data_IF_184407992363
#
_entry.id   IF_184407992363
#
_cell.length_a   1.000
_cell.length_b   1.000
_cell.length_c   1.000
_cell.angle_alpha   90.00
_cell.angle_beta   90.00
_cell.angle_gamma   90.00
#
_symmetry.space_group_name_H-M   'P 1'
#
loop_
_entity.id
_entity.type
_entity.pdbx_description
1 polymer ?
#
# COMPACT_ATOMS: atom_id res chain seq x y z
N UNK A 1 26.42 2.10 -7.86
CA UNK A 1 25.07 2.19 -8.45
C UNK A 1 24.34 1.16 -9.33
N UNK A 2 23.50 1.00 -9.66
CA UNK A 2 22.88 -0.19 -10.27
C UNK A 2 22.02 0.85 -11.73
N UNK A 3 21.78 0.42 -13.15
CA UNK A 3 21.36 0.95 -13.78
C UNK A 3 20.71 0.09 -14.57
N UNK A 4 19.45 0.45 -14.69
CA UNK A 4 18.52 -0.03 -15.71
C UNK A 4 17.74 0.53 -17.11
N UNK A 5 17.50 -0.26 -18.09
CA UNK A 5 17.07 0.48 -19.30
C UNK A 5 15.39 -0.22 -19.13
N UNK A 6 14.29 0.78 -19.39
CA UNK A 6 13.52 0.11 -19.21
C UNK A 6 12.86 0.46 -21.03
N UNK A 7 12.75 -0.69 -21.79
CA UNK A 7 12.49 -0.23 -22.98
C UNK A 7 11.08 -0.24 -23.17
N UNK A 8 10.22 0.17 -24.17
CA UNK A 8 9.34 -0.07 -24.96
C UNK A 8 9.00 -1.24 -25.34
N UNK A 9 7.94 -2.41 -25.12
CA UNK A 9 7.89 -3.51 -25.68
C UNK A 9 7.61 -3.31 -27.45
N UNK A 10 8.02 -4.29 -27.48
CA UNK A 10 8.57 -4.68 -29.55
C UNK A 10 7.92 -6.28 -29.55
N UNK A 11 6.55 -5.54 -30.28
CA UNK A 11 6.38 -7.32 -31.23
C UNK A 11 4.85 -7.84 -31.30
N UNK A 12 4.39 -8.96 -32.21
CA UNK A 12 3.09 -8.70 -32.54
C UNK A 12 2.21 -9.56 -31.57
N UNK A 13 2.69 -9.88 -30.17
CA UNK A 13 1.34 -10.76 -29.35
C UNK A 13 0.60 -9.70 -28.46
N UNK A 14 0.70 -7.93 -28.47
CA UNK A 14 0.39 -7.22 -27.39
C UNK A 14 -0.66 -6.28 -28.77
N UNK A 15 -1.41 -5.80 -28.27
CA UNK A 15 -2.82 -5.21 -29.16
C UNK A 15 -1.66 -4.12 -29.60
N UNK A 16 -1.42 -4.00 -30.83
CA UNK A 16 -0.43 -2.53 -31.74
C UNK A 16 -0.96 -1.55 -31.27
N UNK A 17 -2.54 -1.03 -31.46
CA UNK A 17 -3.09 -0.04 -30.94
C UNK A 17 -3.29 0.55 -29.69
N UNK A 18 -2.55 0.10 -28.57
CA UNK A 18 -2.55 0.51 -27.77
C UNK A 18 -0.95 0.43 -27.29
N UNK A 19 0.06 0.02 -27.57
CA UNK A 19 1.47 0.16 -27.23
C UNK A 19 2.09 1.37 -27.34
N UNK A 20 1.53 2.28 -28.19
CA UNK A 20 1.87 3.38 -28.39
C UNK A 20 1.57 4.24 -26.80
N UNK A 21 0.61 3.86 -26.30
CA UNK A 21 -0.09 4.66 -25.28
C UNK A 21 0.83 4.38 -24.19
N UNK A 22 1.91 3.07 -23.84
CA UNK A 22 2.33 2.43 -22.52
C UNK A 22 3.74 3.70 -22.02
N UNK A 23 2.97 4.35 -20.88
CA UNK A 23 4.13 4.79 -20.16
C UNK A 23 4.62 3.86 -18.94
N UNK A 24 5.95 4.84 -18.48
CA UNK A 24 6.28 4.17 -17.11
C UNK A 24 6.12 4.67 -16.07
N UNK A 25 5.55 4.20 -14.71
CA UNK A 25 5.61 4.79 -13.40
C UNK A 25 6.24 4.19 -12.14
N UNK A 26 7.06 4.95 -11.94
CA UNK A 26 7.97 4.27 -10.85
C UNK A 26 8.75 5.73 -10.48
N UNK A 27 8.85 5.32 -8.79
CA UNK A 27 9.90 6.62 -8.05
C UNK A 27 11.25 6.11 -8.13
N UNK A 28 12.01 5.36 -9.09
CA UNK A 28 13.26 5.69 -9.55
C UNK A 28 13.65 6.31 -9.78
N UNK A 29 15.50 6.72 -9.73
CA UNK A 29 15.69 8.02 -10.19
C UNK A 29 15.97 7.83 -11.61
N UNK A 30 15.54 8.78 -12.52
CA UNK A 30 15.83 8.98 -13.77
C UNK A 30 16.88 9.34 -14.23
N UNK A 31 17.63 8.12 -15.11
CA UNK A 31 19.44 8.42 -15.75
C UNK A 31 18.84 8.85 -16.75
N UNK A 32 17.83 9.03 -17.65
CA UNK A 32 17.79 9.47 -19.58
C UNK A 32 16.36 9.46 -19.63
N UNK A 33 15.49 8.91 -19.06
CA UNK A 33 14.26 8.64 -19.50
C UNK A 33 13.25 10.06 -18.67
N UNK A 34 12.49 10.39 -20.25
CA UNK A 34 11.63 11.32 -19.75
C UNK A 34 10.37 10.98 -18.48
N UNK A 35 9.60 11.79 -17.92
CA UNK A 35 8.54 11.76 -16.99
C UNK A 35 7.28 10.77 -17.73
N UNK A 36 7.39 9.67 -17.12
CA UNK A 36 6.48 8.46 -17.30
C UNK A 36 6.68 7.53 -18.94
N UNK A 37 8.37 8.06 -19.09
CA UNK A 37 8.88 7.67 -19.95
C UNK A 37 10.03 6.52 -19.84
N UNK A 38 9.86 5.68 -21.47
CA UNK A 38 10.91 4.62 -21.55
C UNK A 38 12.03 4.88 -21.51
N UNK A 39 13.41 4.62 -20.76
CA UNK A 39 14.95 4.71 -21.03
C UNK A 39 15.60 4.48 -19.82
N UNK A 40 16.75 5.40 -19.45
CA UNK A 40 17.39 4.41 -18.00
C UNK A 40 17.07 5.16 -16.99
N UNK A 41 17.02 4.29 -16.07
CA UNK A 41 16.42 4.60 -14.39
C UNK A 41 17.93 3.61 -13.77
N UNK A 42 18.13 5.06 -12.26
CA UNK A 42 19.15 4.23 -11.70
C UNK A 42 18.74 3.91 -10.08
N UNK A 43 19.60 3.15 -9.25
CA UNK A 43 19.31 2.83 -7.95
C UNK A 43 20.81 2.85 -7.62
N UNK A 44 20.94 3.55 -6.17
CA UNK A 44 22.46 3.26 -5.57
C UNK A 44 22.88 2.24 -5.18
N UNK A 45 21.83 1.27 -5.26
CA UNK A 45 22.33 -0.10 -4.77
C UNK A 45 21.06 -1.37 -5.33
N UNK A 46 21.58 -2.58 -5.40
CA UNK A 46 20.04 -3.47 -5.52
C UNK A 46 18.98 -3.75 -4.53
N UNK A 47 19.21 -2.71 -2.98
CA UNK A 47 18.57 -3.24 -2.08
C UNK A 47 17.57 -1.79 -2.56
N UNK A 48 17.86 -1.05 -2.89
CA UNK A 48 17.15 0.10 -3.16
C UNK A 48 16.33 -0.09 -4.63
N UNK A 49 17.10 -0.96 -5.78
CA UNK A 49 16.14 -0.88 -6.72
C UNK A 49 15.32 -1.86 -6.71
N UNK A 50 15.49 -2.86 -5.73
CA UNK A 50 13.87 -3.97 -5.69
C UNK A 50 12.85 -2.92 -4.84
N UNK A 51 13.31 -2.10 -3.99
CA UNK A 51 12.43 -1.21 -3.29
C UNK A 51 11.49 -0.27 -3.95
N UNK A 52 11.59 0.09 -5.44
CA UNK A 52 10.82 0.75 -6.54
C UNK A 52 10.42 -0.14 -7.63
N UNK A 53 9.07 -0.44 -6.95
CA UNK A 53 7.86 -1.20 -8.30
C UNK A 53 8.35 -0.74 -9.80
N UNK A 54 8.15 -0.98 -10.89
CA UNK A 54 7.30 -0.01 -11.95
C UNK A 54 6.18 -0.70 -12.55
N UNK A 55 5.23 0.54 -13.10
CA UNK A 55 4.09 -0.26 -13.86
C UNK A 55 4.22 0.30 -15.30
N UNK A 56 3.82 -0.56 -15.92
CA UNK A 56 4.16 -0.56 -17.17
C UNK A 56 3.03 -0.90 -18.10
N UNK A 57 2.47 0.54 -18.56
CA UNK A 57 1.38 0.30 -19.45
C UNK A 57 0.52 1.25 -19.61
N UNK A 58 -0.39 0.90 -20.06
CA UNK A 58 -2.05 2.24 -19.95
C UNK A 58 -2.81 2.29 -18.44
N UNK A 59 -2.47 3.64 -18.14
CA UNK A 59 -2.60 3.54 -16.60
C UNK A 59 -3.44 5.32 -16.77
N UNK A 60 -4.35 5.50 -15.97
CA UNK A 60 -4.60 6.95 -15.56
C UNK A 60 -3.44 7.45 -14.67
N UNK A 61 -2.94 8.70 -14.89
CA UNK A 61 -2.62 9.14 -13.54
C UNK A 61 -2.69 10.78 -13.54
N UNK A 62 -2.76 11.03 -11.95
CA UNK A 62 -2.89 12.21 -11.41
C UNK A 62 -2.18 12.51 -10.11
N UNK A 63 -1.39 14.01 -10.66
CA UNK A 63 -0.34 14.39 -9.69
C UNK A 63 -0.77 15.45 -8.86
N UNK A 64 -0.44 15.06 -7.39
CA UNK A 64 -0.87 15.99 -6.39
C UNK A 64 0.04 16.79 -5.39
N UNK A 65 0.42 17.54 -4.97
CA UNK A 65 0.79 18.01 -3.67
C UNK A 65 0.99 18.14 -1.92
N UNK A 66 1.33 17.41 -1.77
CA UNK A 66 0.86 16.73 0.12
C UNK A 66 1.87 18.29 0.65
N UNK A 67 1.46 19.35 1.57
CA UNK A 67 2.49 19.80 1.93
C UNK A 67 3.83 20.19 1.57
N UNK A 68 4.23 20.36 0.23
CA UNK A 68 5.41 20.47 -0.47
C UNK A 68 5.48 19.60 -0.67
N UNK A 69 5.25 18.11 -0.76
CA UNK A 69 5.82 17.13 -1.13
C UNK A 69 5.01 16.87 -2.59
N UNK A 70 5.58 16.72 -3.46
CA UNK A 70 4.95 15.80 -4.46
C UNK A 70 4.21 14.46 -4.59
N UNK A 71 3.48 14.08 -4.63
CA UNK A 71 2.47 12.62 -4.97
C UNK A 71 1.93 12.49 -5.82
N UNK A 72 1.39 11.41 -6.28
CA UNK A 72 0.67 11.02 -7.31
C UNK A 72 0.27 9.87 -7.33
N UNK A 73 -0.85 9.51 -8.54
CA UNK A 73 -1.90 7.81 -8.26
C UNK A 73 -1.58 7.64 -9.53
N UNK A 74 -0.74 6.48 -10.38
CA UNK A 74 -1.28 5.45 -11.53
C UNK A 74 -2.42 4.46 -11.11
N UNK A 75 -3.49 4.93 -11.35
CA UNK A 75 -4.65 3.41 -11.26
C UNK A 75 -4.79 2.52 -12.92
N UNK A 76 -3.95 1.43 -13.15
CA UNK A 76 -4.13 0.16 -14.12
C UNK A 76 -5.70 -0.48 -14.04
N UNK A 77 -6.62 -0.87 -15.10
CA UNK A 77 -7.09 -1.46 -15.08
C UNK A 77 -8.61 -0.63 -15.61
N UNK A 78 -9.34 -1.36 -16.50
CA UNK A 78 -10.96 -0.54 -16.29
C UNK A 78 -11.57 -0.59 -15.11
N UNK A 79 -12.24 1.35 -15.17
CA UNK A 79 -12.75 1.50 -13.97
C UNK A 79 -13.76 2.55 -14.17
N UNK A 80 -14.57 3.19 -13.82
CA UNK A 80 -15.38 4.56 -13.46
C UNK A 80 -15.24 5.54 -12.41
N UNK A 81 -14.05 5.11 -11.35
CA UNK A 81 -13.73 6.10 -10.33
C UNK A 81 -14.10 7.35 -10.59
N UNK A 82 -14.08 8.31 -9.50
CA UNK A 82 -13.98 9.67 -9.19
C UNK A 82 -12.87 9.77 -8.79
N UNK A 83 -11.74 10.07 -9.77
CA UNK A 83 -10.50 10.14 -9.06
C UNK A 83 -9.93 11.64 -8.32
N UNK A 84 -10.70 12.54 -9.20
CA UNK A 84 -10.71 13.86 -8.05
C UNK A 84 -10.66 13.45 -6.98
N UNK A 85 -11.54 12.95 -6.30
CA UNK A 85 -12.02 12.81 -5.26
C UNK A 85 -11.40 11.70 -4.61
N UNK A 86 -10.71 10.83 -4.90
CA UNK A 86 -9.53 9.87 -4.60
C UNK A 86 -8.53 10.81 -4.02
N UNK A 87 -7.98 11.54 -4.93
CA UNK A 87 -6.49 12.64 -4.91
C UNK A 87 -7.08 13.30 -3.41
N UNK A 88 -8.75 14.15 -3.50
CA UNK A 88 -8.52 14.94 -2.35
C UNK A 88 -9.33 14.46 -1.43
N UNK A 89 -8.73 13.28 -0.95
CA UNK A 89 -9.02 12.10 0.20
C UNK A 89 -7.27 11.79 0.70
N UNK A 90 -7.16 11.62 -0.70
CA UNK A 90 -5.53 11.14 -0.34
C UNK A 90 -4.47 12.10 0.21
N UNK A 91 -4.61 13.53 -0.13
CA UNK A 91 -4.06 14.11 0.31
C UNK A 91 -4.41 14.81 1.81
N UNK A 92 -5.56 14.85 2.60
CA UNK A 92 -6.08 14.82 4.05
C UNK A 92 -5.45 13.24 4.36
N UNK A 93 -5.58 12.62 4.08
CA UNK A 93 -5.14 11.27 5.26
C UNK A 93 -3.31 11.47 5.03
N UNK A 94 -2.84 11.51 4.01
CA UNK A 94 -1.46 12.18 3.38
C UNK A 94 -0.98 13.07 4.40
N UNK A 95 -1.15 14.21 4.31
CA UNK A 95 -0.74 15.37 4.85
C UNK A 95 -1.43 15.20 6.39
N UNK A 96 -1.98 14.21 7.28
CA UNK A 96 -2.28 14.02 8.36
C UNK A 96 -1.58 13.20 9.35
N UNK A 97 -0.71 12.30 8.52
CA UNK A 97 0.28 11.14 8.85
C UNK A 97 1.92 12.26 8.71
N UNK A 98 2.14 12.83 7.76
CA UNK A 98 3.44 13.77 7.43
C UNK A 98 3.43 14.60 8.81
N UNK A 99 1.92 15.20 9.32
CA UNK A 99 2.06 15.88 10.63
C UNK A 99 2.09 15.13 11.77
N UNK A 100 1.77 14.05 11.74
CA UNK A 100 2.05 13.30 12.95
C UNK A 100 3.23 12.86 13.41
N UNK A 101 4.14 12.97 12.65
CA UNK A 101 5.37 12.58 13.26
C UNK A 101 6.23 13.57 13.16
N UNK A 102 5.55 15.25 13.15
CA UNK A 102 6.31 15.90 13.64
C UNK A 102 7.73 16.73 12.82
N UNK A 103 7.88 15.73 11.51
CA UNK A 103 8.79 15.63 11.12
C UNK A 103 8.94 16.22 9.43
N UNK A 104 9.75 16.08 8.75
CA UNK A 104 9.77 16.14 7.16
C UNK A 104 9.31 14.95 6.63
N UNK A 105 8.37 14.91 5.51
CA UNK A 105 8.41 13.81 4.61
C UNK A 105 9.66 12.55 4.69
N UNK A 106 9.74 11.45 5.05
CA UNK A 106 10.75 10.51 4.73
C UNK A 106 11.25 10.16 3.34
N UNK A 107 10.47 10.79 2.63
CA UNK A 107 10.75 10.62 0.66
C UNK A 107 10.42 12.20 0.36
N UNK A 108 11.03 12.55 -0.73
CA UNK A 108 11.40 13.60 -2.22
C UNK A 108 10.09 13.19 -2.76
N UNK A 109 9.15 12.33 -2.98
CA UNK A 109 8.16 12.02 -3.77
C UNK A 109 7.31 11.16 -3.10
N UNK A 110 6.03 10.69 -3.47
CA UNK A 110 5.29 9.47 -2.95
C UNK A 110 4.59 8.62 -4.48
N UNK A 111 4.40 7.47 -4.88
CA UNK A 111 3.53 7.32 -5.97
C UNK A 111 2.65 5.68 -5.39
N UNK A 112 1.19 6.45 -5.12
CA UNK A 112 0.55 5.20 -5.47
C UNK A 112 0.43 4.31 -6.86
N UNK A 113 0.37 2.79 -6.56
CA UNK A 113 0.55 2.44 -8.11
C UNK A 113 -0.95 1.18 -7.45
N UNK A 114 -1.95 1.68 -7.96
CA UNK A 114 -3.64 0.69 -7.93
C UNK A 114 -3.72 0.19 -9.28
N UNK A 115 -3.84 -1.16 -9.14
CA UNK A 115 -4.32 -2.19 -9.82
C UNK A 115 -5.66 -2.60 -9.32
N UNK A 116 -6.96 -2.13 -10.62
CA UNK A 116 -8.14 -2.30 -10.26
C UNK A 116 -8.38 -3.27 -10.79
N UNK A 117 -9.50 -4.80 -10.39
CA UNK A 117 -9.58 -5.92 -10.72
C UNK A 117 -11.26 -5.99 -10.34
N UNK A 118 -11.62 -6.88 -10.93
CA UNK A 118 -13.14 -7.50 -10.27
C UNK A 118 -13.10 -8.23 -8.81
N UNK A 119 -11.96 -8.93 -8.63
CA UNK A 119 -11.75 -9.26 -7.38
C UNK A 119 -10.16 -9.33 -7.13
N UNK A 120 -10.13 -8.15 -5.62
CA UNK A 120 -8.80 -8.61 -4.86
C UNK A 120 -8.58 -7.07 -4.09
N UNK A 121 -7.73 -7.87 -3.46
CA UNK A 121 -7.44 -6.88 -1.88
C UNK A 121 -5.81 -7.13 -1.36
N UNK A 122 -5.37 -5.83 -1.29
CA UNK A 122 -3.58 -5.87 -0.74
C UNK A 122 -3.03 -5.24 -1.29
N UNK A 123 -2.11 -4.65 -0.19
CA UNK A 123 -1.24 -3.76 -0.44
C UNK A 123 0.61 -4.03 -0.46
N UNK A 124 1.71 -3.46 -1.07
CA UNK A 124 2.71 -3.98 -0.32
C UNK A 124 3.70 -2.67 -0.42
N UNK A 125 4.01 -1.74 0.43
CA UNK A 125 4.67 -0.96 0.92
C UNK A 125 6.12 -0.72 0.54
N UNK A 126 6.47 0.32 0.12
CA UNK A 126 7.98 0.46 -0.30
C UNK A 126 8.28 1.99 0.12
N UNK A 127 9.58 2.31 -0.06
CA UNK A 127 10.10 3.76 0.84
C UNK A 127 9.52 4.72 0.15
N UNK A 128 8.81 5.21 -1.07
CA UNK A 128 8.67 6.22 -1.54
C UNK A 128 7.48 5.92 -2.40
N UNK A 129 6.92 4.80 -2.42
CA UNK A 129 5.38 4.51 -3.38
C UNK A 129 4.74 2.77 -2.70
N UNK A 130 3.70 2.34 -3.34
CA UNK A 130 3.10 1.71 -2.50
C UNK A 130 2.14 1.02 -3.87
N UNK A 131 2.66 -0.75 -3.72
CA UNK A 131 1.66 -1.54 -4.78
C UNK A 131 0.33 -2.10 -4.25
N UNK A 132 -0.78 -1.29 -4.69
CA UNK A 132 -2.03 -1.44 -4.12
C UNK A 132 -2.69 -2.45 -5.07
N UNK A 133 -3.86 -3.49 -4.52
CA UNK A 133 -4.49 -3.97 -5.76
C UNK A 133 -6.23 -3.37 -4.67
N UNK A 134 -6.81 -3.53 -5.50
CA UNK A 134 -8.62 -3.30 -5.24
C UNK A 134 -9.63 -3.87 -6.14
N UNK A 135 -10.83 -3.97 -5.19
CA UNK A 135 -12.27 -4.13 -6.73
C UNK A 135 -12.35 -2.78 -7.31
N UNK A 136 -12.60 -3.17 -8.46
CA UNK A 136 -12.90 -1.84 -9.26
C UNK A 136 -13.99 -0.64 -8.98
N UNK A 137 -15.21 -1.82 -8.33
CA UNK A 137 -16.46 -0.89 -7.36
C UNK A 137 -15.70 -0.16 -6.11
N UNK A 138 -14.90 -0.60 -5.24
CA UNK A 138 -14.44 0.16 -4.39
C UNK A 138 -13.79 1.52 -4.51
N UNK A 139 -13.38 1.80 -5.91
CA UNK A 139 -13.17 3.37 -6.29
C UNK A 139 -14.37 4.24 -5.81
N UNK A 140 -14.41 5.67 -5.52
CA UNK A 140 -15.25 6.42 -5.28
C UNK A 140 -16.22 6.69 -6.78
N UNK A 141 -17.93 6.74 -6.50
CA UNK A 141 -18.15 6.81 -7.51
C UNK A 141 -18.79 8.29 -8.03
N UNK A 142 -18.77 8.88 -9.01
CA UNK A 142 -18.87 10.05 -9.21
C UNK A 142 -20.22 11.02 -8.64
N UNK A 143 -20.61 10.06 -8.08
CA UNK A 143 -22.06 10.46 -7.10
C UNK A 143 -21.79 10.12 -5.44
N UNK A 144 -20.45 9.81 -5.39
CA UNK A 144 -20.26 9.28 -4.11
C UNK A 144 -20.43 10.51 -2.92
N UNK A 145 -21.24 9.93 -2.06
CA UNK A 145 -21.70 11.15 -0.90
C UNK A 145 -20.57 11.25 -0.02
N UNK A 146 -20.60 12.39 0.66
CA UNK A 146 -19.53 12.59 1.76
C UNK A 146 -18.81 11.54 2.63
N UNK A 147 -19.95 11.07 3.29
CA UNK A 147 -19.40 10.01 3.88
C UNK A 147 -19.26 8.64 2.71
N UNK A 148 -17.85 7.96 2.81
CA UNK A 148 -17.55 6.95 1.74
C UNK A 148 -18.26 5.68 1.62
N UNK A 149 -18.45 5.26 0.97
CA UNK A 149 -18.99 3.75 1.35
C UNK A 149 -17.82 2.46 1.61
N UNK A 150 -18.35 1.90 1.75
CA UNK A 150 -17.82 0.55 2.86
C UNK A 150 -16.78 0.22 1.68
N UNK A 151 -16.75 -0.08 0.63
CA UNK A 151 -15.88 -0.54 -0.56
C UNK A 151 -15.02 0.94 -0.67
N UNK A 152 -15.42 2.11 -0.63
CA UNK A 152 -13.99 2.98 -0.68
C UNK A 152 -13.29 3.18 0.96
N UNK A 153 -14.06 3.31 1.82
CA UNK A 153 -13.74 3.48 3.25
C UNK A 153 -12.94 2.05 3.39
N UNK A 154 -12.69 1.27 2.80
CA UNK A 154 -11.71 0.13 2.70
C UNK A 154 -10.42 0.21 1.85
N UNK A 155 -10.77 0.88 0.45
CA UNK A 155 -9.25 1.27 0.04
C UNK A 155 -8.78 2.47 0.61
N UNK A 156 -9.64 3.52 1.23
CA UNK A 156 -8.62 4.46 1.57
C UNK A 156 -7.69 3.91 3.05
N UNK A 157 -8.32 3.21 3.55
CA UNK A 157 -7.92 2.48 4.58
C UNK A 157 -6.28 1.61 4.22
N UNK A 158 -6.71 1.11 3.80
CA UNK A 158 -5.28 -0.07 2.70
C UNK A 158 -4.42 1.54 2.33
N UNK A 159 -4.74 2.65 2.01
CA UNK A 159 -4.06 3.63 1.40
C UNK A 159 -3.24 4.13 2.47
N UNK A 160 -3.74 4.39 3.38
CA UNK A 160 -3.75 4.76 4.77
C UNK A 160 -2.34 3.93 5.21
N UNK A 161 -2.50 2.89 5.13
CA UNK A 161 -1.73 1.43 5.44
C UNK A 161 -0.35 1.30 5.20
N UNK A 162 -0.36 1.75 4.13
CA UNK A 162 1.19 1.03 3.17
C UNK A 162 1.52 2.91 3.15
N UNK A 163 0.71 4.11 3.10
CA UNK A 163 1.68 4.94 3.29
C UNK A 163 2.14 5.53 4.48
N UNK A 164 1.85 4.89 6.11
CA UNK A 164 1.88 4.76 7.29
C UNK A 164 3.46 3.72 7.55
N UNK A 165 3.77 2.77 6.70
CA UNK A 165 5.10 2.05 6.20
C UNK A 165 5.59 2.58 5.50
N UNK A 166 5.81 4.35 5.46
CA UNK A 166 7.05 4.93 4.72
C UNK A 166 7.92 5.67 6.29
N UNK A 167 6.96 5.04 7.65
CA UNK A 167 8.12 5.40 8.78
C UNK A 167 7.77 4.05 9.27
N UNK A 168 6.97 2.87 9.53
CA UNK A 168 6.81 2.09 10.06
C UNK A 168 6.71 1.00 9.40
N UNK A 169 7.88 0.34 8.91
CA UNK A 169 8.83 -0.53 8.61
C UNK A 169 9.73 0.24 7.76
N UNK A 170 9.43 1.11 6.92
CA UNK A 170 10.17 0.96 5.91
C UNK A 170 11.56 1.89 6.90
N UNK A 171 11.48 2.64 7.93
CA UNK A 171 12.51 3.89 8.51
C UNK A 171 12.96 3.08 10.40
N UNK A 172 11.66 2.49 10.66
CA UNK A 172 11.55 1.43 11.67
C UNK A 172 11.52 0.47 11.22
N UNK A 173 12.42 -0.60 11.74
CA UNK A 173 12.74 -2.07 11.31
C UNK A 173 13.08 -2.80 12.07
N UNK A 174 12.73 -3.95 12.13
CA UNK A 174 13.28 -5.05 13.26
C UNK A 174 15.12 -5.15 12.63
N UNK A 175 15.53 -5.72 13.73
CA UNK A 175 17.54 -5.83 13.03
C UNK A 175 17.41 -6.64 12.35
N UNK A 176 16.50 -7.79 12.38
CA UNK A 176 16.87 -8.81 11.48
C UNK A 176 15.90 -8.68 9.58
N UNK A 177 16.00 -7.74 9.88
CA UNK A 177 15.27 -6.96 8.35
C UNK A 177 16.46 -6.08 7.94
N UNK A 178 17.30 -5.32 9.08
CA UNK A 178 18.24 -3.98 8.40
C UNK A 178 19.27 -4.70 7.12
N UNK A 179 19.49 -5.88 7.60
CA UNK A 179 20.40 -6.17 6.38
C UNK A 179 20.24 -7.66 5.80
N UNK A 180 18.75 -7.75 5.14
CA UNK A 180 18.68 -9.13 5.34
C UNK A 180 18.76 -10.12 4.57
N UNK A 181 19.09 -11.83 4.77
CA UNK A 181 19.44 -12.51 3.16
C UNK A 181 18.37 -13.10 2.77
N UNK A 182 18.45 -12.18 1.39
CA UNK A 182 17.50 -11.99 0.17
C UNK A 182 16.78 -13.33 -0.17
N UNK A 183 17.89 -14.87 0.00
CA UNK A 183 17.66 -16.02 -0.36
C UNK A 183 17.06 -16.62 0.51
N UNK A 184 16.91 -16.04 1.60
CA UNK A 184 15.98 -17.00 3.24
C UNK A 184 14.70 -16.31 3.68
N UNK A 185 13.40 -16.62 3.78
CA UNK A 185 12.79 -15.89 4.38
C UNK A 185 13.16 -15.42 5.48
N UNK A 186 12.77 -13.99 5.99
CA UNK A 186 13.41 -13.78 7.20
C UNK A 186 11.79 -13.47 8.48
N UNK A 187 12.23 -14.31 9.55
CA UNK A 187 11.57 -14.66 10.63
C UNK A 187 11.33 -13.67 11.88
N UNK A 188 10.67 -12.90 12.44
CA UNK A 188 10.04 -12.16 13.40
C UNK A 188 9.55 -12.22 14.32
N UNK A 189 9.70 -12.01 15.48
CA UNK A 189 8.39 -11.85 16.44
C UNK A 189 7.72 -10.74 16.32
N UNK A 190 8.43 -9.57 15.86
CA UNK A 190 7.81 -8.16 16.05
C UNK A 190 6.54 -7.62 14.78
N UNK A 191 6.29 -8.62 13.67
CA UNK A 191 5.54 -8.15 12.93
C UNK A 191 3.90 -7.40 13.46
N UNK A 192 3.51 -8.00 14.37
CA UNK A 192 2.19 -7.34 15.50
C UNK A 192 2.62 -5.62 15.40
N UNK A 193 4.37 -5.13 15.59
CA UNK A 193 4.43 -4.07 16.05
C UNK A 193 4.38 -2.89 14.40
N UNK A 194 4.69 -4.29 13.46
CA UNK A 194 4.93 -3.10 12.13
C UNK A 194 3.57 -3.27 11.50
N UNK A 195 2.48 -3.93 12.05
CA UNK A 195 1.46 -4.06 11.08
C UNK A 195 -0.29 -4.28 12.19
N UNK A 196 0.20 -4.79 13.36
CA UNK A 196 -0.83 -4.27 14.21
C UNK A 196 -1.08 -2.89 14.56
N UNK A 197 0.05 -2.16 15.03
CA UNK A 197 0.34 -0.49 15.20
C UNK A 197 -0.02 -0.36 13.64
N UNK A 198 0.65 -0.26 12.71
CA UNK A 198 -0.27 0.08 11.19
C UNK A 198 -1.45 0.19 11.09
N UNK A 199 -2.23 -1.30 11.59
CA UNK A 199 -3.19 -1.76 10.99
C UNK A 199 -4.70 -1.05 12.31
N UNK A 200 -4.05 -0.05 13.19
CA UNK A 200 -4.25 0.37 14.39
C UNK A 200 -4.52 2.04 13.92
N UNK A 201 -3.63 2.35 13.53
CA UNK A 201 -3.31 3.57 12.58
C UNK A 201 -4.06 4.08 11.57
N UNK A 202 -4.13 3.27 10.41
CA UNK A 202 -4.55 3.33 9.02
C UNK A 202 -6.17 3.69 9.51
N UNK A 203 -7.11 2.97 10.32
CA UNK A 203 -8.58 3.65 10.41
C UNK A 203 -8.18 4.89 11.02
N UNK A 204 -7.63 5.34 12.23
CA UNK A 204 -7.37 6.41 13.06
C UNK A 204 -7.50 7.47 12.51
N UNK A 205 -6.05 7.38 10.78
CA UNK A 205 -6.21 8.60 9.98
C UNK A 205 -7.17 8.90 9.27
N UNK A 206 -8.38 8.02 8.78
CA UNK A 206 -9.34 8.62 8.24
C UNK A 206 -10.23 9.14 8.74
N UNK A 207 -10.00 8.92 10.61
CA UNK A 207 -11.06 9.69 11.09
C UNK A 207 -10.33 10.79 11.43
N UNK A 208 -9.14 11.06 11.48
CA UNK A 208 -8.29 12.37 12.23
C UNK A 208 -8.05 13.58 10.85
N UNK A 209 -8.23 12.59 9.66
CA UNK A 209 -8.00 13.79 8.31
C UNK A 209 -9.69 13.93 8.45
N UNK A 210 -10.57 13.87 9.03
CA UNK A 210 -11.97 13.78 8.39
C UNK A 210 -13.01 13.29 7.53
N UNK A 211 -12.07 12.14 6.90
CA UNK A 211 -12.48 11.40 5.05
C UNK A 211 -14.01 10.52 6.19
N UNK A 212 -13.39 10.39 7.63
CA UNK A 212 -14.65 9.59 7.99
C UNK A 212 -15.06 10.23 9.53
N UNK A 213 -15.91 10.12 9.76
CA UNK A 213 -16.41 10.38 10.63
C UNK A 213 -16.63 9.20 12.30
N UNK A 214 -16.89 9.68 13.20
CA UNK A 214 -16.52 8.61 14.44
C UNK A 214 -17.09 7.84 14.85
N UNK A 215 -18.86 7.87 14.08
CA UNK A 215 -19.14 6.45 14.01
C UNK A 215 -18.91 5.19 12.99
N UNK A 216 -18.49 6.01 11.76
CA UNK A 216 -17.83 4.99 10.90
C UNK A 216 -16.69 4.42 11.82
N UNK A 217 -15.82 5.41 11.91
CA UNK A 217 -14.52 4.89 12.88
C UNK A 217 -14.95 3.79 13.85
N UNK A 218 -15.87 3.93 14.84
CA UNK A 218 -16.25 3.34 15.94
C UNK A 218 -17.11 1.88 15.32
N UNK A 219 -17.78 1.91 13.85
CA UNK A 219 -17.67 0.47 13.36
C UNK A 219 -17.01 -0.42 12.78
N UNK A 220 -15.83 0.52 12.27
CA UNK A 220 -14.41 -0.45 11.90
C UNK A 220 -14.05 -0.61 13.15
N UNK A 221 -13.52 -0.54 13.93
CA UNK A 221 -12.61 -0.67 15.43
C UNK A 221 -13.89 -2.25 16.08
N UNK A 222 -15.00 -1.63 15.94
CA UNK A 222 -16.24 -2.73 16.58
C UNK A 222 -16.17 -4.06 15.88
N UNK A 223 -15.71 -4.20 14.44
CA UNK A 223 -15.66 -5.14 13.75
C UNK A 223 -14.57 -5.92 13.65
N UNK A 224 -13.23 -5.33 14.14
CA UNK A 224 -11.92 -5.44 14.47
C UNK A 224 -12.01 -6.34 15.34
N UNK A 225 -12.51 -5.82 16.78
CA UNK A 225 -12.85 -5.99 18.23
C UNK A 225 -13.68 -7.42 18.09
N UNK A 226 -14.71 -7.35 17.50
CA UNK A 226 -15.44 -8.69 16.84
C UNK A 226 -14.56 -9.90 16.37
N UNK A 227 -13.88 -9.29 15.30
CA UNK A 227 -13.55 -10.46 14.68
C UNK A 227 -12.01 -11.15 15.29
N UNK A 228 -11.09 -10.22 16.42
CA UNK A 228 -10.60 -10.82 17.20
C UNK A 228 -11.43 -11.67 18.46
N UNK A 229 -12.33 -11.50 18.95
CA UNK A 229 -12.87 -12.10 19.99
C UNK A 229 -13.61 -13.82 19.12
N UNK A 230 -14.54 -14.01 18.58
CA UNK A 230 -14.31 -14.63 17.95
C UNK A 230 -13.75 -15.66 17.08
N UNK A 231 -12.08 -15.65 16.66
CA UNK A 231 -11.28 -16.10 16.28
C UNK A 231 -10.70 -17.02 17.53
N UNK A 232 -10.83 -18.44 17.62
CA UNK A 232 -10.53 -19.56 19.20
C UNK A 232 -9.07 -19.53 18.80
N UNK A 233 -7.95 -19.30 17.97
CA UNK A 233 -6.83 -19.10 17.87
C UNK A 233 -6.16 -18.42 18.86
N UNK A 234 -6.67 -17.04 19.10
CA UNK A 234 -6.32 -15.76 19.96
C UNK A 234 -5.72 -16.34 21.19
N UNK A 235 -6.20 -17.45 21.56
CA UNK A 235 -6.29 -18.27 23.09
C UNK A 235 -5.40 -19.44 23.04
N UNK A 236 -4.64 -19.89 21.78
CA UNK A 236 -3.72 -21.27 21.54
C UNK A 236 -2.36 -20.25 20.71
N UNK A 237 -2.27 -19.11 20.22
CA UNK A 237 -0.98 -18.37 19.60
C UNK A 237 -0.84 -17.34 20.57
N UNK A 238 0.82 -17.11 21.03
CA UNK A 238 0.67 -16.01 21.30
C UNK A 238 1.08 -14.59 20.69
N UNK A 239 1.19 -13.46 20.54
CA UNK A 239 1.06 -12.17 19.97
C UNK A 239 2.66 -12.51 19.17
N UNK A 240 3.88 -13.17 19.47
CA UNK A 240 5.01 -13.04 19.47
C UNK A 240 5.33 -14.16 18.31
N UNK A 241 4.36 -15.57 18.49
CA UNK A 241 4.10 -16.75 17.42
C UNK A 241 3.97 -16.26 16.65
N UNK A 242 2.26 -15.34 16.63
CA UNK A 242 1.75 -14.99 15.57
C UNK A 242 2.69 -14.09 14.09
N UNK A 243 3.62 -13.30 14.54
CA UNK A 243 4.46 -13.17 13.80
C UNK A 243 5.88 -13.50 13.55
N UNK A 244 6.04 -14.67 14.39
CA UNK A 244 7.34 -15.21 13.59
C UNK A 244 6.45 -16.40 12.52
N UNK A 245 5.63 -17.23 12.81
CA UNK A 245 4.96 -17.88 11.93
C UNK A 245 4.12 -17.67 10.77
N UNK A 246 4.28 -16.31 10.70
CA UNK A 246 3.32 -15.83 9.50
C UNK A 246 3.56 -16.15 8.33
N UNK A 247 4.89 -16.73 7.71
CA UNK A 247 4.67 -17.13 6.36
C UNK A 247 4.27 -18.51 6.33
N UNK A 248 4.89 -19.33 7.71
CA UNK A 248 4.31 -20.84 7.49
C UNK A 248 2.85 -21.27 7.93
N UNK A 249 1.97 -20.19 8.86
CA UNK A 249 0.82 -20.40 9.25
C UNK A 249 -0.68 -19.13 8.53
N UNK A 250 0.08 -18.18 8.20
CA UNK A 250 -0.71 -17.03 8.50
C UNK A 250 -1.27 -16.51 6.89
N UNK A 251 -0.77 -16.75 6.53
CA UNK A 251 -0.53 -16.78 4.67
C UNK A 251 -0.15 -18.24 3.81
N UNK A 252 -0.17 -19.58 5.32
CA UNK A 252 -0.66 -21.21 4.05
C UNK A 252 -1.98 -21.16 5.04
N UNK A 253 -2.76 -20.53 4.56
CA UNK A 253 -4.62 -21.33 5.38
C UNK A 253 -4.83 -22.65 5.22
N UNK A 254 -5.36 -23.35 6.13
CA UNK A 254 -5.86 -24.52 6.02
C UNK A 254 -7.35 -24.09 6.78
N UNK A 255 -8.39 -25.57 6.79
CA UNK A 255 -9.50 -25.62 7.34
C UNK A 255 -9.36 -25.43 8.98
N UNK A 256 -8.42 -25.71 9.57
CA UNK A 256 -8.37 -25.34 10.86
C UNK A 256 -7.16 -24.23 11.56
N UNK A 257 -7.06 -23.49 10.49
CA UNK A 257 -6.35 -22.18 10.43
C UNK A 257 -7.30 -21.27 11.65
N UNK A 258 -8.32 -21.17 11.55
CA UNK A 258 -9.16 -20.27 12.93
C UNK A 258 -8.83 -20.83 13.94
N UNK A 259 -8.78 -21.96 14.11
CA UNK A 259 -8.91 -22.42 15.79
C UNK A 259 -7.51 -22.56 16.23
N UNK A 260 -6.30 -22.74 15.72
CA UNK A 260 -5.13 -22.14 16.27
C UNK A 260 -3.96 -21.83 15.63
N UNK A 261 -4.34 -19.94 14.92
CA UNK A 261 -4.19 -19.01 14.08
C UNK A 261 -4.50 -18.02 14.46
N UNK A 262 -3.86 -16.98 15.03
CA UNK A 262 -4.67 -15.24 15.37
C UNK A 262 -3.87 -14.76 14.02
N UNK A 263 -4.50 -13.48 13.68
CA UNK A 263 -3.88 -12.27 13.16
C UNK A 263 -2.93 -11.19 14.10
N UNK A 264 -2.06 -11.18 13.75
CA UNK A 264 -1.19 -10.40 14.07
C UNK A 264 -1.71 -8.81 14.00
N UNK A 265 -1.88 -8.73 12.71
CA UNK A 265 -2.79 -7.19 12.24
C UNK A 265 -3.75 -6.90 13.38
N UNK A 266 -4.70 -7.76 14.03
CA UNK A 266 -6.04 -7.49 14.67
C UNK A 266 -6.05 -7.49 15.92
N UNK A 267 -4.99 -8.49 16.58
CA UNK A 267 -4.19 -8.85 17.93
C UNK A 267 -3.15 -7.76 18.29
N UNK A 268 -2.61 -7.36 17.39
CA UNK A 268 -1.37 -6.53 17.81
C UNK A 268 -2.13 -4.99 17.73
#
# INVERSE_FOLDING_TARGET
>A
PVTITIEQPQGAELPLEKTGEWRVATTLTRAGAEPLGFGDYCAANYDELIDHPVELGVFDYEAFDVDGVPHAIAITGTHRGNISRLVNDLKRICATQIRFFEEPAPFNEYLFLLRVVDSGYGGLEHRSSTSLICNRDDLPSANEPNAPSVGYTQLLGLCSHEYFHSWNVKRLKPDVMVTPNLRQPVHTELLWFFEGITSYYDDQFLLRSGVINVDAYAKLLSQNITRHLQTPGRAVQTLANSSFDAWTKYYQQNENTPNVVVSYYVKG
#
